data_IF_394629910159
#
_entry.id   IF_394629910159
#
_cell.length_a   1.000
_cell.length_b   1.000
_cell.length_c   1.000
_cell.angle_alpha   90.00
_cell.angle_beta   90.00
_cell.angle_gamma   90.00
#
_symmetry.space_group_name_H-M   'P 1'
#
loop_
_entity.id
_entity.type
_entity.pdbx_description
1 polymer ?
#
# COMPACT_ATOMS: atom_id res chain seq x y z
N UNK A 1 -13.81 -0.41 45.10
CA UNK A 1 -13.17 -2.20 44.72
C UNK A 1 -12.45 -1.81 43.42
N UNK A 2 -11.46 -1.13 42.99
CA UNK A 2 -10.90 -0.42 41.53
C UNK A 2 -10.08 -1.40 40.89
N UNK A 3 -10.45 -1.82 39.40
CA UNK A 3 -9.74 -2.85 38.90
C UNK A 3 -8.67 -2.12 38.40
N UNK A 4 -6.98 -2.60 39.19
CA UNK A 4 -5.94 -1.82 38.74
C UNK A 4 -5.92 -2.12 37.47
N UNK A 5 -5.53 -0.92 36.41
CA UNK A 5 -5.39 -1.24 35.13
C UNK A 5 -3.93 -1.38 34.69
N UNK A 6 -3.47 -2.53 34.31
CA UNK A 6 -1.71 -2.43 33.82
C UNK A 6 -1.64 -1.94 32.37
N UNK A 7 -0.72 -0.88 32.92
CA UNK A 7 -0.40 -0.22 32.02
C UNK A 7 0.92 -1.21 31.46
N UNK A 8 0.36 -1.32 29.45
CA UNK A 8 1.61 -2.37 29.41
C UNK A 8 2.70 -1.32 28.84
N UNK A 9 3.48 -0.86 29.08
CA UNK A 9 4.70 -0.35 28.78
C UNK A 9 5.26 -0.80 27.20
N UNK A 10 4.89 0.21 26.46
CA UNK A 10 5.34 0.24 24.91
C UNK A 10 6.90 0.19 24.85
N UNK A 11 7.51 -0.85 24.53
CA UNK A 11 9.33 -0.36 24.47
C UNK A 11 9.39 1.16 23.34
N UNK A 12 10.39 1.51 24.21
CA UNK A 12 10.89 2.45 23.54
C UNK A 12 11.19 2.39 22.06
N UNK A 13 11.30 2.97 21.04
CA UNK A 13 11.32 2.83 19.39
C UNK A 13 13.28 3.42 19.35
N UNK A 14 13.73 3.05 19.81
CA UNK A 14 15.18 3.09 19.60
C UNK A 14 15.59 2.39 18.42
N UNK A 15 15.38 2.68 17.76
CA UNK A 15 16.14 1.69 16.29
C UNK A 15 15.56 3.26 15.06
N UNK A 16 15.60 4.18 14.74
CA UNK A 16 14.88 4.19 13.64
C UNK A 16 15.50 4.32 12.53
N UNK A 17 15.57 3.03 11.83
CA UNK A 17 16.69 2.72 10.45
C UNK A 17 16.82 3.96 9.73
N UNK A 18 17.35 4.00 9.09
CA UNK A 18 17.55 4.90 7.87
C UNK A 18 16.55 4.59 6.51
N UNK A 19 16.12 2.70 6.68
CA UNK A 19 15.12 2.70 6.22
C UNK A 19 13.62 3.58 6.33
N UNK A 20 13.45 4.16 7.57
CA UNK A 20 12.43 5.43 7.21
C UNK A 20 12.04 6.27 6.26
N UNK A 21 12.94 6.60 5.52
CA UNK A 21 12.48 6.79 4.31
C UNK A 21 11.93 6.12 2.88
N UNK A 22 12.60 5.24 2.80
CA UNK A 22 11.90 4.14 1.90
C UNK A 22 11.24 3.36 2.47
N UNK A 23 11.09 2.86 3.46
CA UNK A 23 9.70 2.56 4.17
C UNK A 23 8.71 3.34 4.06
N UNK A 24 8.77 4.97 4.12
CA UNK A 24 7.53 5.80 3.68
C UNK A 24 7.16 5.82 2.36
N UNK A 25 7.54 5.01 1.24
CA UNK A 25 7.10 4.89 0.06
C UNK A 25 6.87 3.83 -0.52
N UNK A 26 5.65 3.49 -1.38
CA UNK A 26 5.41 2.73 -1.53
C UNK A 26 6.11 1.93 -2.85
N UNK A 27 6.61 0.84 -3.22
CA UNK A 27 7.38 0.68 -4.42
C UNK A 27 6.09 0.73 -5.78
N UNK A 28 6.43 1.11 -6.82
CA UNK A 28 5.74 1.41 -8.20
C UNK A 28 7.07 0.95 -9.15
N UNK A 29 5.67 0.47 -10.22
CA UNK A 29 6.69 -0.51 -11.31
C UNK A 29 7.43 1.02 -12.06
N UNK A 30 8.94 0.40 -12.73
CA UNK A 30 9.34 1.63 -13.16
C UNK A 30 8.82 2.52 -14.20
N UNK A 31 8.06 1.78 -15.20
CA UNK A 31 7.20 1.92 -16.27
C UNK A 31 6.32 3.18 -15.65
N UNK A 32 5.91 3.07 -14.43
CA UNK A 32 4.91 3.73 -13.68
C UNK A 32 5.38 4.98 -13.23
N UNK A 33 6.56 4.77 -12.67
CA UNK A 33 7.21 6.06 -11.75
C UNK A 33 7.11 7.60 -12.70
N UNK A 34 7.03 7.83 -14.09
CA UNK A 34 6.91 8.74 -14.52
C UNK A 34 5.63 9.69 -14.46
N UNK A 35 4.44 8.81 -13.84
CA UNK A 35 3.51 9.32 -13.64
C UNK A 35 2.78 10.07 -12.20
N UNK A 36 3.78 9.90 -11.62
CA UNK A 36 4.33 10.09 -9.92
C UNK A 36 4.88 10.95 -10.12
N UNK A 37 4.61 11.87 -8.79
CA UNK A 37 5.30 13.44 -8.95
C UNK A 37 6.40 12.72 -7.77
N UNK A 38 6.84 12.46 -7.36
CA UNK A 38 8.06 11.54 -7.03
C UNK A 38 8.16 10.51 -7.46
N UNK A 39 8.20 10.11 -8.44
CA UNK A 39 8.27 8.14 -9.00
C UNK A 39 7.97 7.53 -7.99
N UNK A 40 6.80 7.73 -6.93
CA UNK A 40 7.04 6.92 -6.21
C UNK A 40 5.60 7.17 -5.30
N UNK A 41 4.20 6.43 -4.49
CA UNK A 41 3.61 6.62 -3.88
C UNK A 41 4.08 7.19 -2.14
N UNK A 42 4.20 8.39 -1.43
CA UNK A 42 3.97 8.75 -0.30
C UNK A 42 2.92 7.67 0.65
N UNK A 43 4.15 7.16 1.85
CA UNK A 43 2.58 6.07 2.75
C UNK A 43 2.06 7.15 3.32
N UNK A 44 1.24 7.12 4.01
CA UNK A 44 -0.33 8.39 4.55
C UNK A 44 -0.34 9.32 3.32
N UNK A 45 0.08 9.41 2.01
CA UNK A 45 -0.60 10.04 1.10
C UNK A 45 -2.49 9.23 0.29
N UNK A 46 -3.42 10.26 -0.31
CA UNK A 46 -4.19 9.66 -0.87
C UNK A 46 -4.11 9.74 -2.36
N UNK A 47 -3.98 8.97 -3.36
CA UNK A 47 -4.11 9.02 -5.12
C UNK A 47 -5.16 9.29 -5.49
N UNK A 48 -5.76 10.34 -6.44
CA UNK A 48 -6.87 9.52 -7.15
C UNK A 48 -6.39 9.83 -8.49
N UNK A 49 -6.78 8.42 -8.95
CA UNK A 49 -6.63 8.07 -10.38
C UNK A 49 -8.15 8.58 -11.50
N UNK A 50 -8.25 8.85 -12.15
CA UNK A 50 -8.81 9.34 -13.21
C UNK A 50 -8.97 8.72 -14.76
N UNK A 51 -10.06 9.21 -15.31
CA UNK A 51 -9.79 8.70 -16.91
C UNK A 51 -9.96 7.55 -17.57
N UNK A 52 -9.36 7.32 -18.59
CA UNK A 52 -9.35 5.90 -19.39
C UNK A 52 -8.20 5.28 -18.94
N UNK A 53 -8.56 4.17 -18.25
CA UNK A 53 -7.49 3.05 -17.72
C UNK A 53 -7.12 3.35 -16.38
N UNK A 54 -8.29 4.07 -15.69
CA UNK A 54 -7.69 4.35 -13.91
C UNK A 54 -8.03 2.97 -13.19
N UNK A 55 -8.62 1.97 -13.49
CA UNK A 55 -9.14 0.92 -12.80
C UNK A 55 -7.62 0.28 -12.94
N UNK A 56 -7.02 0.04 -14.44
CA UNK A 56 -5.95 -0.49 -14.79
C UNK A 56 -4.50 -0.02 -14.40
N UNK A 57 -4.88 1.23 -14.03
CA UNK A 57 -3.66 2.05 -13.02
C UNK A 57 -3.19 1.65 -11.65
N UNK A 58 -4.63 1.70 -11.07
CA UNK A 58 -4.84 1.18 -9.90
C UNK A 58 -4.43 -0.29 -9.23
N UNK A 59 -4.86 -1.42 -10.68
CA UNK A 59 -4.69 -2.77 -9.76
C UNK A 59 -3.17 -2.81 -10.22
N UNK A 60 -2.40 -2.00 -11.37
CA UNK A 60 -1.10 -1.96 -11.35
C UNK A 60 -0.03 -1.59 -10.45
N UNK A 61 -0.20 -0.47 -9.67
CA UNK A 61 0.05 0.05 -8.55
C UNK A 61 -0.31 -1.00 -7.12
N UNK A 62 -1.31 -1.43 -6.81
CA UNK A 62 -1.78 -2.22 -6.13
C UNK A 62 -1.03 -3.73 -6.09
N UNK A 63 -0.86 -4.11 -7.73
CA UNK A 63 0.02 -5.32 -7.96
C UNK A 63 1.64 -5.33 -7.20
N UNK A 64 2.09 -4.11 -7.95
CA UNK A 64 3.38 -3.93 -6.99
C UNK A 64 3.56 -3.73 -5.59
N UNK A 65 2.86 -2.98 -5.27
CA UNK A 65 2.91 -2.87 -3.77
C UNK A 65 2.45 -4.10 -3.30
N UNK A 66 1.69 -5.17 -3.47
CA UNK A 66 1.33 -6.57 -2.76
C UNK A 66 2.73 -7.14 -2.99
N UNK A 67 3.28 -7.58 -4.30
CA UNK A 67 4.45 -8.31 -4.31
C UNK A 67 5.69 -8.06 -3.45
N UNK A 68 5.80 -6.62 -3.10
CA UNK A 68 6.96 -6.31 -2.53
C UNK A 68 6.53 -5.73 -1.08
N UNK A 69 5.10 -6.84 -0.64
CA UNK A 69 5.19 -7.09 0.96
C UNK A 69 4.20 -5.55 1.70
N UNK A 70 3.50 -5.16 0.98
CA UNK A 70 2.35 -4.42 1.39
C UNK A 70 1.31 -5.12 1.40
N UNK A 71 -0.28 -4.94 2.44
CA UNK A 71 -1.28 -5.45 2.49
C UNK A 71 -2.10 -4.67 1.21
N UNK A 72 -2.64 -4.72 0.55
CA UNK A 72 -3.81 -4.49 -0.18
C UNK A 72 -5.55 -4.33 -0.23
N UNK A 73 -6.12 -3.37 -0.02
CA UNK A 73 -7.80 -3.93 -0.07
C UNK A 73 -8.56 -3.13 -0.73
N UNK A 74 -9.52 -3.58 -1.49
CA UNK A 74 -10.64 -3.02 -2.19
C UNK A 74 -11.80 -2.65 -1.26
N UNK A 75 -12.35 -1.80 -1.54
CA UNK A 75 -13.06 -1.33 -0.68
C UNK A 75 -14.40 -0.52 -1.34
N UNK A 76 -15.53 -0.87 -1.52
CA UNK A 76 -16.86 -0.03 -2.26
C UNK A 76 -17.10 -1.24 -3.66
N UNK A 77 -16.13 -1.83 -4.21
CA UNK A 77 -16.12 -2.58 -5.46
C UNK A 77 -16.99 -3.50 -5.99
N UNK A 78 -18.55 -3.37 -6.21
CA UNK A 78 -19.06 -4.10 -6.00
C UNK A 78 -18.86 -5.32 -7.72
N UNK A 79 -17.99 -5.19 -8.84
CA UNK A 79 -17.57 -5.53 -9.83
C UNK A 79 -16.33 -5.95 -10.16
N UNK A 80 -15.46 -5.77 -9.31
CA UNK A 80 -13.96 -6.70 -8.89
C UNK A 80 -13.67 -7.51 -9.01
N UNK A 81 -13.47 -8.18 -10.06
CA UNK A 81 -13.13 -9.42 -10.57
C UNK A 81 -11.69 -9.68 -9.85
N UNK A 82 -11.53 -10.44 -8.78
CA UNK A 82 -10.51 -10.99 -7.98
C UNK A 82 -9.84 -11.93 -8.94
N UNK A 83 -10.03 -13.23 -10.00
CA UNK A 83 -8.91 -13.81 -10.68
C UNK A 83 -8.80 -12.76 -11.87
N UNK A 84 -9.10 -11.64 -11.97
CA UNK A 84 -8.82 -10.68 -12.82
C UNK A 84 -7.43 -9.74 -12.29
N UNK A 85 -7.43 -9.85 -10.98
CA UNK A 85 -6.14 -9.12 -10.23
C UNK A 85 -5.45 -10.02 -9.80
N UNK A 86 -5.56 -11.32 -8.90
CA UNK A 86 -4.24 -12.03 -9.90
C UNK A 86 -4.12 -12.28 -10.74
N UNK A 87 -4.67 -12.66 -12.12
CA UNK A 87 -3.74 -12.28 -13.86
C UNK A 87 -2.78 -11.77 -13.66
N UNK A 88 -3.45 -10.10 -13.16
CA UNK A 88 -2.43 -8.85 -13.19
C UNK A 88 -1.47 -8.80 -12.14
N UNK A 89 -1.52 -9.59 -11.70
CA UNK A 89 -0.13 -10.11 -10.38
C UNK A 89 -0.48 -9.25 -9.36
N UNK A 90 -1.67 -9.16 -8.94
CA UNK A 90 -2.06 -8.87 -7.60
C UNK A 90 -1.87 -9.88 -6.42
N UNK A 91 -0.88 -10.22 -5.71
CA UNK A 91 -0.48 -11.00 -4.88
C UNK A 91 -1.72 -11.23 -3.63
N UNK A 92 -2.54 -12.22 -4.07
CA UNK A 92 -3.93 -12.24 -2.80
C UNK A 92 -3.27 -13.16 -1.54
N UNK A 93 -2.23 -13.06 -1.14
CA UNK A 93 -1.71 -13.55 -0.41
C UNK A 93 -0.98 -12.40 0.76
N UNK A 94 -1.29 -11.10 0.42
CA UNK A 94 -0.88 -9.75 0.79
C UNK A 94 -2.18 -8.52 0.73
#
# INVERSE_FOLDING_TARGET
MAARSATRTLPDRLDAPSGAAHERRLPVEEALAPLLPEGSIRRGAAVAVGGHGSMTLAVALAAEASRRGSWVAAVGMADLGVAALAERGVDLER
#
